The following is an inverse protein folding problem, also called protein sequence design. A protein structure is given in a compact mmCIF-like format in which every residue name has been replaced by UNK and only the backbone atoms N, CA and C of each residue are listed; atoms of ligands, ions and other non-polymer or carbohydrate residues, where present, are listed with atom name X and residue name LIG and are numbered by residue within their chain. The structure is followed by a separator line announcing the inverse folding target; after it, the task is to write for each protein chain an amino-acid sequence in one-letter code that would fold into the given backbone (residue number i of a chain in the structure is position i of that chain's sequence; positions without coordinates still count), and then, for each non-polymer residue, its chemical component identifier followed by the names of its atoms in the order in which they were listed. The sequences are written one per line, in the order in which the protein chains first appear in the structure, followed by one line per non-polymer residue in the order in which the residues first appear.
data_IF_016625482244
#
_entry.id   IF_016625482244
#
_cell.length_a   1.000
_cell.length_b   1.000
_cell.length_c   1.000
_cell.angle_alpha   90.00
_cell.angle_beta   90.00
_cell.angle_gamma   90.00
#
_symmetry.space_group_name_H-M   'P 1'
#
loop_
_entity.id
_entity.type
_entity.pdbx_description
1 polymer ?
#
# COMPACT_ATOMS: atom_id res chain seq x y z
N UNK A 1 -0.30 -19.30 -6.35
CA UNK A 1 0.78 -19.55 -6.86
C UNK A 1 1.69 -18.64 -8.35
N UNK A 2 0.55 -18.47 -9.04
CA UNK A 2 1.17 -17.83 -10.30
C UNK A 2 1.76 -16.10 -9.87
N UNK A 3 1.39 -15.54 -8.88
CA UNK A 3 1.48 -14.40 -8.30
C UNK A 3 3.35 -14.04 -8.10
N UNK A 4 3.95 -15.09 -7.16
CA UNK A 4 4.87 -14.98 -6.60
C UNK A 4 5.96 -15.06 -7.55
N UNK A 5 5.93 -15.83 -9.11
CA UNK A 5 6.21 -16.13 -9.70
C UNK A 5 6.59 -15.03 -11.41
N UNK A 6 5.44 -14.14 -11.08
CA UNK A 6 5.67 -12.71 -11.57
C UNK A 6 6.69 -11.61 -10.79
N UNK A 7 6.44 -12.09 -9.43
CA UNK A 7 7.07 -10.98 -8.95
C UNK A 7 8.97 -11.29 -8.49
N UNK A 8 9.03 -12.36 -8.86
CA UNK A 8 10.25 -12.73 -9.29
C UNK A 8 11.01 -12.73 -10.23
N UNK A 9 10.23 -13.08 -11.35
CA UNK A 9 10.81 -12.52 -12.58
C UNK A 9 10.86 -11.19 -12.45
N UNK A 10 10.16 -10.30 -12.52
CA UNK A 10 10.38 -8.75 -12.15
C UNK A 10 12.12 -8.41 -11.64
N UNK A 11 11.84 -8.95 -10.63
CA UNK A 11 13.49 -9.08 -9.41
C UNK A 11 14.47 -9.12 -10.13
N UNK A 12 14.70 -10.14 -11.00
CA UNK A 12 15.71 -11.22 -11.37
C UNK A 12 16.15 -9.66 -12.99
N UNK A 13 15.23 -9.16 -13.08
CA UNK A 13 15.55 -8.44 -14.58
C UNK A 13 16.02 -7.30 -14.11
N UNK A 14 15.67 -6.40 -12.76
CA UNK A 14 16.22 -5.08 -12.37
C UNK A 14 17.93 -5.43 -12.23
N UNK A 15 17.98 -6.82 -11.14
CA UNK A 15 19.61 -6.88 -11.04
C UNK A 15 20.46 -7.21 -12.55
N UNK A 16 19.85 -7.69 -13.30
CA UNK A 16 21.04 -7.57 -14.49
C UNK A 16 21.33 -6.62 -14.97
N UNK A 17 20.12 -5.56 -14.96
CA UNK A 17 20.86 -4.07 -15.61
C UNK A 17 21.68 -3.03 -15.09
N UNK A 18 21.52 -3.50 -13.77
CA UNK A 18 22.61 -3.17 -12.54
C UNK A 18 24.44 -3.27 -12.71
N UNK A 19 24.48 -4.32 -13.19
CA UNK A 19 25.75 -4.86 -13.34
C UNK A 19 26.29 -4.87 -14.63
N UNK A 20 26.05 -3.72 -16.08
CA UNK A 20 26.52 -3.90 -17.29
C UNK A 20 27.36 -2.76 -17.50
N UNK A 21 26.78 -1.78 -16.23
CA UNK A 21 27.35 0.14 -16.96
C UNK A 21 28.69 0.31 -15.86
N UNK A 22 29.74 1.05 -16.91
CA UNK A 22 31.35 0.82 -16.13
C UNK A 22 30.90 2.16 -15.19
N UNK A 23 32.03 1.86 -14.23
CA UNK A 23 31.76 2.58 -13.01
C UNK A 23 32.09 4.19 -13.41
N UNK A 24 31.92 4.74 -13.84
CA UNK A 24 32.17 6.67 -14.38
C UNK A 24 30.78 7.23 -13.68
N UNK A 25 30.67 8.10 -12.67
CA UNK A 25 29.86 8.79 -12.10
C UNK A 25 29.68 9.58 -13.07
N UNK A 26 28.32 9.18 -13.79
CA UNK A 26 27.72 9.85 -15.10
C UNK A 26 26.54 10.01 -13.89
N UNK A 27 26.19 11.46 -14.35
CA UNK A 27 24.97 11.81 -14.08
C UNK A 27 23.67 11.06 -14.76
N UNK A 28 22.54 11.54 -13.90
CA UNK A 28 21.46 10.43 -14.26
C UNK A 28 21.52 10.92 -16.06
N UNK A 29 21.22 9.88 -16.60
CA UNK A 29 21.08 10.34 -18.16
C UNK A 29 19.79 10.66 -18.26
N UNK A 30 19.82 11.20 -19.48
CA UNK A 30 18.85 12.04 -20.28
C UNK A 30 17.39 11.56 -20.22
N UNK A 31 17.65 10.28 -20.34
CA UNK A 31 16.18 9.16 -19.83
C UNK A 31 15.80 8.80 -18.64
N UNK A 32 16.66 8.70 -17.62
CA UNK A 32 16.56 8.06 -16.44
C UNK A 32 15.84 9.04 -15.53
N UNK A 33 15.80 10.34 -15.89
CA UNK A 33 15.31 11.17 -14.51
C UNK A 33 13.90 11.09 -15.16
N UNK A 34 13.52 11.38 -16.19
CA UNK A 34 11.68 11.09 -16.67
C UNK A 34 10.85 10.01 -16.41
N UNK A 35 11.88 8.94 -16.91
CA UNK A 35 11.32 7.40 -16.49
C UNK A 35 11.02 7.56 -14.70
N UNK A 36 12.17 8.06 -13.77
CA UNK A 36 12.35 8.18 -12.56
C UNK A 36 11.10 8.93 -11.89
N UNK A 37 10.37 9.69 -12.78
CA UNK A 37 9.22 10.95 -11.86
C UNK A 37 8.05 9.89 -12.74
N UNK A 38 8.08 9.54 -14.04
CA UNK A 38 6.87 8.76 -14.25
C UNK A 38 6.68 7.63 -13.30
N UNK A 39 7.56 6.83 -12.74
CA UNK A 39 7.20 6.01 -11.36
C UNK A 39 7.26 6.23 -10.66
N UNK A 40 7.72 7.47 -9.61
CA UNK A 40 7.19 8.27 -9.07
C UNK A 40 5.69 8.41 -8.82
N UNK A 41 5.28 9.01 -10.01
CA UNK A 41 3.84 9.29 -10.05
C UNK A 41 3.27 8.14 -9.96
N UNK A 42 3.03 7.19 -10.88
CA UNK A 42 2.63 5.91 -10.54
C UNK A 42 2.49 5.31 -9.25
N UNK A 43 3.60 5.52 -8.47
CA UNK A 43 3.65 4.83 -7.11
C UNK A 43 2.78 5.74 -5.68
N UNK A 44 2.97 7.35 -6.28
CA UNK A 44 2.31 8.08 -6.00
C UNK A 44 0.33 7.79 -6.03
N UNK A 45 -0.30 7.37 -7.27
CA UNK A 45 -1.55 7.30 -7.31
C UNK A 45 -1.72 6.08 -6.88
N UNK A 46 -0.63 4.54 -7.02
CA UNK A 46 -1.51 3.69 -6.16
C UNK A 46 -1.25 3.84 -4.45
N UNK A 47 -0.76 4.82 -4.23
CA UNK A 47 -0.55 5.05 -2.86
C UNK A 47 -1.95 5.58 -2.53
N UNK A 48 -1.99 6.48 -3.16
CA UNK A 48 -3.44 7.18 -3.21
C UNK A 48 -5.04 6.47 -2.95
N UNK A 49 -4.89 5.63 -4.29
CA UNK A 49 -5.81 4.07 -4.43
C UNK A 49 -5.85 3.40 -2.96
N UNK A 50 -4.66 3.19 -2.47
CA UNK A 50 -4.75 2.38 -1.20
C UNK A 50 -4.90 3.17 -0.19
N UNK A 51 -4.99 4.27 0.32
CA UNK A 51 -5.40 5.07 1.49
C UNK A 51 -6.77 5.02 0.90
N UNK A 52 -7.42 5.41 -0.10
CA UNK A 52 -9.00 5.47 -0.13
C UNK A 52 -9.91 4.39 0.00
N UNK A 53 -9.23 2.85 0.01
CA UNK A 53 -9.48 1.76 -0.18
C UNK A 53 -9.52 1.45 1.61
N UNK A 54 -8.13 2.09 1.90
CA UNK A 54 -8.61 1.92 3.87
C UNK A 54 -8.94 2.47 4.26
N UNK A 55 -9.81 3.75 3.81
CA UNK A 55 -10.76 4.62 4.80
C UNK A 55 -12.12 4.11 4.19
N UNK A 56 -12.12 3.36 3.50
CA UNK A 56 -13.66 2.51 2.99
C UNK A 56 -13.88 1.27 3.99
N UNK A 57 -12.69 0.84 4.49
CA UNK A 57 -12.79 -0.53 5.59
C UNK A 57 -12.79 0.35 6.88
N UNK A 58 -11.99 0.99 7.30
CA UNK A 58 -12.36 1.69 8.61
C UNK A 58 -13.65 2.18 8.48
N UNK A 59 -14.40 2.95 7.62
CA UNK A 59 -16.08 3.28 7.88
C UNK A 59 -16.24 1.89 8.08
N UNK A 60 -16.54 0.77 6.90
CA UNK A 60 -17.45 -0.38 7.06
C UNK A 60 -17.29 -1.07 8.39
N UNK A 61 -15.63 -0.66 9.39
CA UNK A 61 -15.47 -2.12 10.78
C UNK A 61 -16.17 -0.67 11.69
N UNK A 62 -16.58 0.46 11.57
CA UNK A 62 -17.19 1.21 12.31
C UNK A 62 -18.38 1.37 12.24
N UNK A 63 -19.28 0.97 11.10
CA UNK A 63 -20.48 0.33 10.70
C UNK A 63 -20.97 -0.95 10.97
N UNK A 64 -19.78 -1.69 11.20
CA UNK A 64 -20.16 -3.43 11.67
C UNK A 64 -20.48 -3.48 13.09
N UNK A 65 -19.84 -2.46 13.65
CA UNK A 65 -19.45 -2.62 15.45
C UNK A 65 -20.75 -1.79 15.71
N UNK A 66 -21.74 -0.82 15.09
CA UNK A 66 -22.71 -0.30 15.32
C UNK A 66 -23.86 -1.00 15.14
N UNK A 67 -23.80 -1.59 14.03
CA UNK A 67 -25.26 -2.31 12.92
C UNK A 67 -25.24 -3.86 13.45
N UNK A 68 -24.65 -4.73 13.95
CA UNK A 68 -24.70 -6.11 14.08
C UNK A 68 -25.23 -6.06 15.07
N UNK A 69 -24.45 -5.58 16.39
CA UNK A 69 -25.12 -5.30 17.69
C UNK A 69 -26.87 -5.15 17.61
N UNK A 70 -27.60 -4.36 16.34
CA UNK A 70 -28.97 -3.76 16.61
C UNK A 70 -29.27 -4.91 15.85
N UNK A 71 -28.90 -5.17 14.89
CA UNK A 71 -29.56 -5.93 13.95
C UNK A 71 -30.03 -7.47 15.17
N UNK A 72 -29.18 -7.62 15.62
CA UNK A 72 -28.98 -9.04 16.26
C UNK A 72 -29.82 -8.62 17.61
N UNK A 73 -30.05 -7.49 17.94
CA UNK A 73 -31.39 -7.30 18.79
C UNK A 73 -32.66 -7.83 18.54
N UNK A 74 -32.69 -6.79 17.41
CA UNK A 74 -34.25 -7.04 16.67
C UNK A 74 -34.37 -8.78 16.35
N UNK A 75 -33.29 -9.57 15.66
CA UNK A 75 -33.68 -10.91 15.60
C UNK A 75 -32.99 -11.75 16.98
N UNK A 76 -33.35 -11.01 17.97
CA UNK A 76 -33.23 -12.30 19.32
C UNK A 76 -31.79 -13.12 19.08
N UNK A 77 -30.48 -12.39 18.17
CA UNK A 77 -29.26 -13.41 18.04
C UNK A 77 -28.60 -13.65 19.49
N UNK A 78 -28.43 -14.62 19.48
CA UNK A 78 -27.65 -15.10 20.38
C UNK A 78 -26.40 -14.67 21.13
N UNK A 79 -25.40 -13.89 22.16
CA UNK A 79 -24.59 -13.11 23.12
C UNK A 79 -23.21 -13.98 22.64
N UNK A 80 -23.28 -15.02 21.73
CA UNK A 80 -21.98 -15.55 21.40
C UNK A 80 -21.33 -15.41 20.29
N UNK A 81 -22.74 -15.86 19.57
CA UNK A 81 -22.59 -15.09 17.60
C UNK A 81 -22.28 -13.92 17.67
N UNK A 82 -23.24 -12.92 18.45
CA UNK A 82 -22.62 -11.80 18.30
C UNK A 82 -21.55 -10.93 18.45
N UNK A 83 -20.73 -11.61 19.88
CA UNK A 83 -19.01 -11.62 20.10
C UNK A 83 -18.24 -12.03 19.13
N UNK A 84 -18.83 -13.25 18.76
CA UNK A 84 -18.11 -14.03 17.61
C UNK A 84 -17.22 -13.33 16.17
N UNK A 85 -18.70 -12.49 15.83
CA UNK A 85 -18.52 -11.16 15.11
C UNK A 85 -17.88 -10.29 15.13
N UNK A 86 -18.26 -9.39 16.27
CA UNK A 86 -17.45 -8.33 16.68
C UNK A 86 -15.88 -8.99 16.78
N UNK A 87 -15.59 -9.81 17.20
CA UNK A 87 -14.20 -10.53 17.47
C UNK A 87 -13.65 -10.48 16.16
N UNK A 88 -14.53 -11.16 15.26
CA UNK A 88 -13.60 -11.33 14.01
C UNK A 88 -13.55 -9.82 13.19
N UNK A 89 -14.39 -8.72 13.66
CA UNK A 89 -14.27 -7.16 13.20
C UNK A 89 -13.35 -6.99 13.62
N UNK A 90 -12.69 -7.38 14.90
CA UNK A 90 -11.80 -6.16 15.39
C UNK A 90 -10.16 -7.04 14.65
N UNK A 91 -9.97 -8.12 14.35
CA UNK A 91 -9.22 -8.47 13.49
C UNK A 91 -8.89 -7.51 11.62
N UNK A 92 -10.17 -7.57 11.58
CA UNK A 92 -10.06 -6.82 10.46
C UNK A 92 -9.71 -5.22 10.80
N UNK A 93 -9.86 -4.56 11.90
CA UNK A 93 -9.65 -3.25 12.32
C UNK A 93 -7.83 -3.44 12.53
N UNK A 94 -7.51 -4.45 13.43
CA UNK A 94 -5.96 -4.26 12.93
C UNK A 94 -5.09 -4.50 11.29
N UNK A 95 -5.49 -5.45 10.65
CA UNK A 95 -5.43 -5.63 9.15
C UNK A 95 -5.16 -4.23 8.69
N UNK A 96 -6.61 -3.31 8.75
CA UNK A 96 -6.62 -2.41 8.47
C UNK A 96 -5.62 -1.34 8.97
N UNK A 97 -5.14 -0.97 10.28
CA UNK A 97 -4.35 -0.14 11.09
C UNK A 97 -3.01 -0.33 9.82
N UNK A 98 -2.59 -1.48 10.17
CA UNK A 98 -1.41 -2.05 9.44
C UNK A 98 -0.48 -1.71 8.13
N UNK A 99 -2.21 -1.87 7.34
CA UNK A 99 -2.77 -1.24 5.72
C UNK A 99 -2.21 0.51 6.03
N UNK A 100 -2.98 1.01 7.25
CA UNK A 100 -2.64 2.50 7.49
C UNK A 100 -1.20 2.93 7.00
N UNK A 101 -1.08 2.36 8.31
CA UNK A 101 0.91 2.36 8.86
C UNK A 101 1.38 2.08 7.54
N UNK A 102 1.68 1.55 6.69
CA UNK A 102 2.21 0.92 5.64
C UNK A 102 2.06 2.27 3.95
N UNK A 103 0.26 2.92 4.08
CA UNK A 103 0.53 4.07 3.38
C UNK A 103 1.41 5.17 3.47
N UNK A 104 1.41 5.10 4.96
CA UNK A 104 2.08 6.46 5.66
C UNK A 104 3.80 6.03 5.11
N UNK A 105 4.11 4.95 5.05
CA UNK A 105 5.95 4.81 5.00
C UNK A 105 5.92 4.68 3.54
N UNK A 106 4.93 4.36 2.89
CA UNK A 106 5.13 4.53 0.97
C UNK A 106 5.23 5.82 1.06
N UNK A 107 3.88 6.87 1.34
CA UNK A 107 4.17 8.67 1.57
C UNK A 107 6.02 9.14 1.70
N UNK A 108 6.11 8.30 2.93
CA UNK A 108 8.22 8.86 3.25
C UNK A 108 8.65 8.58 1.81
N UNK A 109 8.78 7.25 1.68
CA UNK A 109 9.42 6.60 0.79
C UNK A 109 9.39 7.17 -1.18
N UNK A 110 8.35 7.38 -0.98
CA UNK A 110 7.68 8.55 -2.50
C UNK A 110 8.29 9.77 -2.33
N UNK A 111 8.52 10.65 -0.82
CA UNK A 111 8.75 11.64 -0.67
C UNK A 111 10.37 11.80 -0.62
N UNK A 112 11.01 11.13 -0.45
CA UNK A 112 12.66 10.85 -0.37
C UNK A 112 13.00 10.87 -1.81
N UNK A 113 11.98 9.63 -2.42
CA UNK A 113 12.34 9.82 -3.92
C UNK A 113 12.44 11.32 -5.05
N UNK A 114 11.00 11.58 -4.63
CA UNK A 114 10.70 13.06 -4.94
C UNK A 114 11.90 13.92 -5.04
N UNK A 115 12.76 13.87 -3.48
CA UNK A 115 13.63 15.25 -3.74
C UNK A 115 14.87 14.72 -4.41
N UNK A 116 15.07 13.12 -4.90
CA UNK A 116 16.27 12.91 -5.21
C UNK A 116 16.21 12.89 -6.70
N UNK A 117 14.75 12.84 -7.34
CA UNK A 117 14.59 13.14 -8.60
C UNK A 117 14.80 15.01 -9.15
N UNK A 118 14.11 15.68 -7.83
CA UNK A 118 14.72 17.02 -7.95
C UNK A 118 15.99 17.64 -7.64
N UNK A 119 16.76 16.98 -7.16
CA UNK A 119 18.36 17.15 -6.87
C UNK A 119 19.02 17.00 -8.18
N UNK A 120 18.51 15.77 -9.20
CA UNK A 120 18.96 15.55 -10.06
C UNK A 120 18.69 16.38 -11.65
N UNK A 121 17.97 17.21 -11.03
CA UNK A 121 17.61 17.59 -12.24
C UNK A 121 18.37 18.85 -12.15
N UNK A 122 18.48 19.68 -11.36
CA UNK A 122 19.62 20.60 -10.85
C UNK A 122 21.13 20.50 -11.24
#
# INVERSE_FOLDING_TARGET
MKFLSIITILLVLIIAIAQAIPATKRKAGSKVIPLGVSFEDSYQLINTQSKNATSKFEKRIASFKTEIPKAAKEDQTDKKTVKWLLSWNEKYEKLVDELGVTNKKLDASIAKLHKKLKALKE
#
